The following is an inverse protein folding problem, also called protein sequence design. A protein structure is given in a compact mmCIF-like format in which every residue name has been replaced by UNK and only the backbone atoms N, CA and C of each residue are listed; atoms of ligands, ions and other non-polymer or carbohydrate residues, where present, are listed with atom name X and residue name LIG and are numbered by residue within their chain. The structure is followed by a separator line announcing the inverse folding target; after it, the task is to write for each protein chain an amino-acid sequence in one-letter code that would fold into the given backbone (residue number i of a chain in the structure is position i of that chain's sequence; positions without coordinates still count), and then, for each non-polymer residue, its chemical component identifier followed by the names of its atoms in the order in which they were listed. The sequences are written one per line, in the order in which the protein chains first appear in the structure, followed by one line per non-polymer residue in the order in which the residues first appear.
data_IF_241836521155
#
_entry.id   IF_241836521155
#
_cell.length_a   1.000
_cell.length_b   1.000
_cell.length_c   1.000
_cell.angle_alpha   90.00
_cell.angle_beta   90.00
_cell.angle_gamma   90.00
#
_symmetry.space_group_name_H-M   'P 1'
#
loop_
_entity.id
_entity.type
_entity.pdbx_description
1 polymer ?
#
# COMPACT_ATOMS: atom_id res chain seq x y z
N UNK A 1 -4.48 8.45 17.97
CA UNK A 1 -2.99 8.60 17.93
C UNK A 1 -2.20 8.17 18.70
N UNK A 2 -2.93 6.84 19.60
CA UNK A 2 -2.00 6.24 20.70
C UNK A 2 -0.67 5.24 19.88
N UNK A 3 -1.84 4.24 19.26
CA UNK A 3 -0.74 2.71 18.78
C UNK A 3 0.76 2.98 18.33
N UNK A 4 1.25 4.22 18.34
CA UNK A 4 2.55 4.74 18.31
C UNK A 4 3.18 5.38 18.99
N UNK A 5 2.58 5.46 19.71
CA UNK A 5 3.25 6.51 21.09
C UNK A 5 4.20 5.55 22.06
N UNK A 6 5.80 6.03 22.03
CA UNK A 6 6.49 5.54 23.07
C UNK A 6 7.36 4.14 21.66
N UNK A 7 6.67 4.31 20.44
CA UNK A 7 7.52 3.50 19.64
C UNK A 7 8.65 3.95 19.01
N UNK A 8 9.75 3.20 19.10
CA UNK A 8 11.11 3.60 18.50
C UNK A 8 11.44 2.62 17.13
N UNK A 9 11.32 1.63 17.54
CA UNK A 9 11.57 0.67 16.23
C UNK A 9 11.24 0.70 14.49
N UNK A 10 11.65 1.10 13.42
CA UNK A 10 11.01 1.62 12.39
C UNK A 10 10.37 0.37 12.00
N UNK A 11 10.44 -0.93 12.32
CA UNK A 11 9.49 -2.10 11.78
C UNK A 11 8.72 -2.01 12.51
N UNK A 12 8.48 -2.07 13.33
CA UNK A 12 7.64 -1.96 14.51
C UNK A 12 6.54 -0.72 14.03
N UNK A 13 7.07 0.44 14.21
CA UNK A 13 5.89 1.26 13.15
C UNK A 13 5.50 0.60 12.30
N UNK A 14 6.22 0.31 11.02
CA UNK A 14 5.65 -0.40 10.00
C UNK A 14 5.16 -1.31 9.87
N UNK A 15 4.74 -1.99 10.72
CA UNK A 15 3.74 -3.43 11.55
C UNK A 15 2.54 -2.60 11.80
N UNK A 16 2.83 -1.89 12.54
CA UNK A 16 1.55 -1.10 13.50
C UNK A 16 0.75 -0.37 12.10
N UNK A 17 1.29 0.63 11.51
CA UNK A 17 0.76 1.53 10.40
C UNK A 17 0.12 0.28 9.14
N UNK A 18 0.69 -0.92 8.83
CA UNK A 18 -0.09 -1.63 8.03
C UNK A 18 -0.67 -1.96 8.96
N UNK A 19 -1.11 -2.69 10.07
CA UNK A 19 -1.87 -3.63 10.39
C UNK A 19 -2.74 -2.29 10.58
N UNK A 20 -2.80 -1.04 10.91
CA UNK A 20 -3.94 -0.16 11.08
C UNK A 20 -4.55 0.17 9.71
N UNK A 21 -4.02 0.41 8.72
CA UNK A 21 -4.34 0.47 7.11
C UNK A 21 -5.80 -0.36 7.06
N UNK A 22 -5.12 -1.92 6.94
CA UNK A 22 -6.16 -3.36 6.83
C UNK A 22 -7.40 -3.15 7.89
N UNK A 23 -6.98 -2.28 9.29
CA UNK A 23 -8.70 -2.55 9.80
C UNK A 23 -8.93 -1.29 9.45
N UNK A 24 -8.90 -0.24 9.04
CA UNK A 24 -9.43 0.93 8.34
C UNK A 24 -10.13 0.73 7.30
N UNK A 25 -9.18 0.16 6.39
CA UNK A 25 -9.59 -0.24 5.13
C UNK A 25 -10.97 -1.78 5.61
N UNK A 26 -10.83 -2.17 5.94
CA UNK A 26 -11.89 -3.53 5.96
C UNK A 26 -13.17 -2.58 6.69
N UNK A 27 -13.18 -2.24 7.75
CA UNK A 27 -14.53 -1.34 8.61
C UNK A 27 -14.74 -0.12 7.34
N UNK A 28 -14.30 0.02 6.45
CA UNK A 28 -14.77 1.11 5.79
C UNK A 28 -15.27 0.37 4.17
N UNK A 29 -15.24 -1.22 3.71
CA UNK A 29 -15.27 -1.89 3.19
C UNK A 29 -16.57 -2.16 3.49
N UNK A 30 -16.44 -2.87 4.58
CA UNK A 30 -18.13 -3.22 4.91
C UNK A 30 -19.02 -2.41 5.14
N UNK A 31 -18.72 -1.28 5.05
CA UNK A 31 -20.02 -0.25 4.25
C UNK A 31 -20.58 -0.18 3.21
N UNK A 32 -20.02 -0.48 2.67
CA UNK A 32 -20.18 -0.62 0.67
C UNK A 32 -20.87 -2.35 1.10
N UNK A 33 -21.99 -1.58 -0.45
CA UNK A 33 -22.67 -2.84 -0.49
C UNK A 33 -22.55 -3.18 -2.33
N UNK A 34 -22.09 -4.34 -2.89
CA UNK A 34 -22.28 -4.20 -4.03
C UNK A 34 -20.80 -4.03 -4.62
N UNK A 35 -19.94 -4.37 -4.33
CA UNK A 35 -18.70 -4.31 -4.33
C UNK A 35 -17.93 -5.74 -4.53
N UNK A 36 -17.99 -6.15 -5.80
CA UNK A 36 -17.22 -7.41 -5.90
C UNK A 36 -15.99 -7.65 -6.26
N UNK A 37 -14.92 -6.60 -6.61
CA UNK A 37 -13.39 -6.27 -6.77
C UNK A 37 -12.53 -5.40 -5.90
N UNK A 38 -11.68 -5.69 -5.63
CA UNK A 38 -10.75 -5.08 -4.96
C UNK A 38 -9.50 -5.01 -6.30
N UNK A 39 -9.46 -3.51 -6.92
CA UNK A 39 -8.10 -3.10 -7.49
C UNK A 39 -7.10 -3.00 -6.87
N UNK A 40 -6.46 -3.17 -7.63
CA UNK A 40 -4.54 -3.13 -6.79
C UNK A 40 -3.76 -2.49 -8.40
N UNK A 41 -2.95 -1.54 -7.96
CA UNK A 41 -1.94 -1.16 -8.83
C UNK A 41 -0.96 -1.59 -8.69
N UNK A 42 -0.76 -2.52 -8.63
CA UNK A 42 0.17 -3.69 -8.82
C UNK A 42 0.95 -3.41 -10.21
N UNK A 43 2.74 -3.64 -10.05
CA UNK A 43 3.51 -3.36 -11.56
C UNK A 43 4.07 -4.94 -11.75
N UNK A 44 4.77 -4.84 -13.10
CA UNK A 44 5.43 -5.80 -13.96
C UNK A 44 6.35 -6.20 -12.81
N UNK A 45 6.88 -5.15 -12.02
CA UNK A 45 8.59 -5.05 -11.35
C UNK A 45 7.62 -5.67 -10.04
N UNK A 46 6.45 -5.78 -9.66
CA UNK A 46 6.06 -6.06 -8.01
C UNK A 46 5.88 -7.62 -8.60
N UNK A 47 5.31 -8.16 -9.80
CA UNK A 47 4.87 -9.40 -9.69
C UNK A 47 6.50 -10.24 -9.92
N UNK A 48 7.34 -10.04 -10.61
CA UNK A 48 8.71 -10.52 -10.57
C UNK A 48 9.58 -10.66 -9.43
N UNK A 49 9.49 -9.48 -8.54
CA UNK A 49 9.66 -9.45 -6.96
C UNK A 49 9.10 -10.91 -6.74
N UNK A 50 8.12 -10.88 -6.53
CA UNK A 50 7.06 -11.53 -5.75
C UNK A 50 7.21 -13.59 -6.09
N UNK A 51 7.59 -13.57 -7.16
CA UNK A 51 7.61 -14.71 -8.14
C UNK A 51 9.12 -15.81 -6.99
N UNK A 52 9.62 -15.07 -6.21
CA UNK A 52 10.89 -15.94 -5.85
C UNK A 52 10.68 -16.93 -4.58
N UNK A 53 11.42 -17.80 -4.16
CA UNK A 53 10.72 -18.32 -2.57
C UNK A 53 11.23 -17.84 -1.72
N UNK A 54 11.97 -16.68 -1.77
CA UNK A 54 12.46 -15.86 -0.52
C UNK A 54 11.43 -14.53 -0.07
N UNK A 55 9.73 -14.70 -1.42
CA UNK A 55 9.58 -13.50 -1.67
C UNK A 55 7.91 -13.32 -0.71
N UNK A 56 7.82 -14.61 -0.39
CA UNK A 56 6.35 -14.88 1.09
C UNK A 56 6.72 -14.09 1.91
N UNK A 57 7.58 -13.51 2.92
CA UNK A 57 7.96 -12.75 3.86
C UNK A 57 7.79 -11.49 2.95
N UNK A 58 7.97 -11.16 2.00
CA UNK A 58 7.99 -9.87 1.25
C UNK A 58 6.30 -9.83 0.52
N UNK A 59 5.83 -10.31 0.56
CA UNK A 59 4.37 -10.38 0.20
C UNK A 59 3.36 -8.96 1.11
N UNK A 60 3.60 -9.01 2.22
CA UNK A 60 3.24 -8.32 3.56
C UNK A 60 3.19 -6.84 3.41
N UNK A 61 3.97 -6.60 2.48
CA UNK A 61 4.07 -4.97 2.10
C UNK A 61 4.09 -4.57 0.77
N UNK A 62 3.50 -5.06 -0.47
CA UNK A 62 3.71 -4.35 -1.73
C UNK A 62 1.97 -5.01 -2.41
N UNK A 63 1.34 -5.79 -2.02
CA UNK A 63 0.06 -5.99 -2.34
C UNK A 63 -0.54 -6.29 -0.97
N UNK A 64 -1.53 -6.04 -0.75
CA UNK A 64 -2.39 -5.50 0.44
C UNK A 64 -2.09 -7.30 1.25
N UNK A 65 -1.35 -7.68 1.48
CA UNK A 65 -1.18 -8.89 2.13
C UNK A 65 -1.28 -8.99 3.29
N UNK A 66 -2.63 -8.43 3.72
CA UNK A 66 -2.53 -8.29 5.21
C UNK A 66 -4.68 -8.22 5.09
N UNK A 67 -5.10 -8.32 3.86
CA UNK A 67 -6.66 -8.31 3.94
C UNK A 67 -7.24 -9.58 4.84
N UNK A 68 -8.06 -9.24 5.68
CA UNK A 68 -8.18 -10.77 6.81
C UNK A 68 -8.97 -11.49 5.59
N UNK A 69 -8.77 -12.89 6.04
CA UNK A 69 -8.61 -14.02 5.10
C UNK A 69 -10.60 -14.13 4.85
N UNK A 70 -11.39 -13.55 5.40
CA UNK A 70 -13.00 -13.47 5.48
C UNK A 70 -13.00 -12.43 4.56
N UNK A 71 -12.20 -12.10 3.90
CA UNK A 71 -12.67 -9.92 2.96
C UNK A 71 -13.08 -11.24 1.77
N UNK A 72 -14.70 -10.71 1.09
CA UNK A 72 -15.18 -11.23 -0.26
C UNK A 72 -14.73 -10.62 -1.52
N UNK A 73 -13.70 -10.16 -1.53
CA UNK A 73 -13.19 -9.39 -3.03
C UNK A 73 -12.38 -10.52 -3.57
N UNK A 74 -12.95 -10.42 -4.95
CA UNK A 74 -12.01 -10.86 -6.79
C UNK A 74 -11.23 -9.71 -6.95
N UNK A 75 -9.94 -10.08 -6.69
CA UNK A 75 -8.16 -9.78 -6.70
C UNK A 75 -8.39 -9.33 -8.14
N UNK A 76 -8.21 -7.46 -8.76
CA UNK A 76 -8.13 -7.28 -9.61
C UNK A 76 -6.67 -5.72 -10.48
N UNK A 77 -5.93 -6.73 -10.92
CA UNK A 77 -4.46 -5.44 -11.22
C UNK A 77 -4.39 -5.59 -12.50
N UNK A 78 -4.94 -4.61 -13.16
CA UNK A 78 -4.77 -4.23 -14.66
C UNK A 78 -4.07 -3.15 -15.18
N UNK A 79 -2.63 -3.30 -14.43
CA UNK A 79 -1.50 -2.71 -15.03
C UNK A 79 -0.45 -3.75 -14.27
N UNK A 80 -0.23 -4.86 -14.07
CA UNK A 80 0.52 -5.47 -13.55
C UNK A 80 1.55 -6.66 -14.35
N UNK A 81 1.07 -5.70 -16.20
CA UNK A 81 1.85 -6.20 -17.22
C UNK A 81 2.69 -4.63 -17.41
N UNK A 82 3.06 -3.74 -16.59
CA UNK A 82 3.41 -2.61 -17.02
C UNK A 82 4.58 -2.17 -16.39
N UNK A 83 5.61 -1.30 -16.75
CA UNK A 83 6.89 -0.52 -15.84
C UNK A 83 5.79 0.80 -15.62
N UNK A 84 6.75 1.68 -14.49
CA UNK A 84 6.49 2.08 -14.35
C UNK A 84 6.31 4.05 -14.92
N UNK A 85 7.23 3.78 -16.15
CA UNK A 85 7.42 4.80 -17.17
C UNK A 85 6.26 4.47 -18.09
N UNK A 86 5.53 3.38 -18.39
CA UNK A 86 4.28 2.89 -19.40
C UNK A 86 3.00 3.23 -18.38
N UNK A 87 2.86 3.15 -17.04
CA UNK A 87 1.90 3.78 -16.36
C UNK A 87 1.91 5.08 -16.15
N UNK A 88 3.18 6.14 -16.22
CA UNK A 88 2.75 7.25 -16.02
C UNK A 88 2.40 7.79 -17.69
N UNK A 89 3.09 7.31 -18.74
CA UNK A 89 2.41 7.28 -20.17
C UNK A 89 1.03 7.05 -20.18
N UNK A 90 0.21 6.16 -19.66
CA UNK A 90 -0.96 5.66 -19.22
C UNK A 90 -1.79 7.28 -18.57
N UNK A 91 -0.84 7.37 -17.32
CA UNK A 91 -1.88 8.68 -16.65
C UNK A 91 -2.01 9.78 -17.32
N UNK A 92 -0.90 9.92 -18.29
CA UNK A 92 -1.05 11.17 -18.92
C UNK A 92 -2.19 11.36 -20.10
N UNK A 93 -2.06 9.80 -20.89
CA UNK A 93 -3.79 9.59 -21.69
C UNK A 93 -4.88 9.75 -21.08
N UNK A 94 -4.72 9.22 -19.78
CA UNK A 94 -6.16 9.48 -19.22
C UNK A 94 -6.14 10.53 -19.20
N UNK A 95 -5.86 11.87 -18.87
CA UNK A 95 -5.78 12.64 -18.84
C UNK A 95 -5.10 13.43 -16.90
N UNK A 96 -4.78 12.52 -16.17
CA UNK A 96 -4.27 12.70 -14.67
C UNK A 96 -3.48 13.89 -14.67
N UNK A 97 -3.80 15.52 -14.16
CA UNK A 97 -3.12 16.02 -13.92
C UNK A 97 -1.17 15.33 -13.90
N UNK A 98 -0.21 16.46 -14.86
CA UNK A 98 1.41 15.91 -15.11
C UNK A 98 1.61 16.06 -13.78
N UNK A 99 1.73 16.93 -12.74
CA UNK A 99 2.32 17.03 -11.60
C UNK A 99 1.59 15.93 -10.58
N UNK A 100 0.67 15.04 -10.59
CA UNK A 100 0.37 14.04 -9.61
C UNK A 100 1.12 13.29 -10.11
N UNK A 101 0.89 12.85 -11.81
CA UNK A 101 2.05 11.45 -12.88
C UNK A 101 3.50 11.24 -12.20
N UNK A 102 4.18 12.64 -12.18
CA UNK A 102 5.47 12.99 -12.62
C UNK A 102 6.21 12.90 -10.49
N UNK A 103 5.32 13.00 -9.54
CA UNK A 103 5.42 13.01 -8.26
C UNK A 103 6.12 12.15 -8.03
N UNK A 104 7.48 12.42 -6.99
CA UNK A 104 8.19 11.42 -6.36
C UNK A 104 7.17 10.24 -5.48
N UNK A 105 7.94 9.15 -5.63
CA UNK A 105 7.32 7.98 -5.05
C UNK A 105 7.52 8.53 -3.28
N UNK A 106 6.28 8.35 -2.59
CA UNK A 106 5.94 8.31 -1.06
C UNK A 106 5.86 6.70 -0.40
N UNK A 107 5.91 6.98 0.48
CA UNK A 107 6.40 5.23 1.54
C UNK A 107 5.14 4.98 2.27
N UNK A 108 4.03 4.05 1.68
CA UNK A 108 2.76 3.60 2.57
C UNK A 108 3.16 3.66 4.14
N UNK A 109 4.16 3.94 5.26
CA UNK A 109 3.90 4.25 6.19
C UNK A 109 4.44 5.57 6.68
N UNK A 110 5.29 6.53 4.88
CA UNK A 110 4.62 7.91 5.34
C UNK A 110 5.83 8.20 5.85
N UNK A 111 5.65 9.32 6.66
CA UNK A 111 6.93 9.86 7.49
C UNK A 111 7.37 8.78 8.92
N UNK A 112 6.54 8.09 9.52
CA UNK A 112 6.91 7.01 10.57
C UNK A 112 7.68 6.41 10.41
N UNK A 113 8.47 6.25 9.21
CA UNK A 113 9.72 5.64 9.23
C UNK A 113 10.60 6.65 8.93
N UNK A 114 10.92 7.78 8.58
CA UNK A 114 11.08 9.04 8.31
C UNK A 114 11.93 9.52 9.57
N UNK A 115 10.93 9.30 10.91
CA UNK A 115 11.54 9.62 12.18
C UNK A 115 12.33 8.93 12.87
N UNK A 116 13.29 9.20 13.55
CA UNK A 116 13.95 8.20 13.97
C UNK A 116 14.00 8.44 15.26
N UNK A 117 13.79 7.12 16.17
CA UNK A 117 13.03 7.18 17.67
C UNK A 117 11.66 7.54 17.81
N UNK A 118 10.76 7.95 18.84
CA UNK A 118 9.32 7.80 18.52
C UNK A 118 8.57 9.14 17.91
N UNK A 119 7.43 8.74 17.83
CA UNK A 119 6.79 10.15 16.57
C UNK A 119 6.57 10.73 17.90
N UNK A 120 6.63 11.80 17.56
CA UNK A 120 6.35 13.29 18.90
C UNK A 120 5.56 14.69 17.77
N UNK A 121 4.39 14.58 17.95
CA UNK A 121 3.05 15.86 17.61
C UNK A 121 4.26 16.98 18.19
N UNK A 122 4.69 17.65 17.51
CA UNK A 122 5.20 18.78 18.23
C UNK A 122 3.89 19.74 17.99
N UNK A 123 3.89 20.73 18.74
CA UNK A 123 2.49 21.36 19.05
C UNK A 123 2.92 23.08 18.88
#
# INVERSE_FOLDING_TARGET
MNKLKGVSDPEQKRKIIGNEFVYVFDDEASKLKGVDFLAQGTLYTDVIESGTKTAQTIKSHHNVGGLPEDMEFELIEPINTLFKDEVRKLGIELGIPEHLVWRQPFPGPGLGIRVLGELLKIN
#
